data_IF_925424929276
#
_entry.id   IF_925424929276
#
_cell.length_a   1.000
_cell.length_b   1.000
_cell.length_c   1.000
_cell.angle_alpha   90.00
_cell.angle_beta   90.00
_cell.angle_gamma   90.00
#
_symmetry.space_group_name_H-M   'P 1'
#
loop_
_entity.id
_entity.type
_entity.pdbx_description
1 polymer ?
#
# COMPACT_ATOMS: atom_id res chain seq x y z
N UNK A 1 -9.67 -15.90 -27.46
CA UNK A 1 -7.92 -16.00 -27.18
C UNK A 1 -8.54 -16.47 -25.63
N UNK A 2 -7.31 -17.22 -25.71
CA UNK A 2 -7.09 -18.26 -24.14
C UNK A 2 -6.49 -17.52 -23.30
N UNK A 3 -7.05 -17.17 -22.08
CA UNK A 3 -6.73 -16.63 -20.91
C UNK A 3 -5.32 -17.06 -20.41
N UNK A 4 -4.12 -17.21 -20.28
CA UNK A 4 -3.37 -18.05 -19.46
C UNK A 4 -3.19 -17.39 -18.00
N UNK A 5 -3.22 -18.12 -17.16
CA UNK A 5 -3.49 -18.45 -15.63
C UNK A 5 -2.35 -18.90 -14.96
N UNK A 6 -1.69 -17.73 -14.16
CA UNK A 6 -0.77 -18.76 -12.85
C UNK A 6 -1.90 -18.33 -11.54
N UNK A 7 -1.34 -19.20 -10.58
CA UNK A 7 -2.05 -19.28 -9.08
C UNK A 7 -1.67 -19.70 -8.30
N UNK A 8 -1.12 -18.23 -7.72
CA UNK A 8 -0.01 -18.17 -5.97
C UNK A 8 -1.16 -17.90 -4.72
N UNK A 9 -0.91 -19.13 -4.32
CA UNK A 9 -1.57 -19.08 -2.69
C UNK A 9 -1.21 -20.34 -1.86
N UNK A 10 -0.28 -20.57 -0.94
CA UNK A 10 0.17 -21.08 -0.46
C UNK A 10 -1.20 -22.54 0.41
N UNK A 11 -2.15 -21.78 0.42
CA UNK A 11 -3.04 -23.27 1.12
C UNK A 11 -3.29 -24.04 -0.08
N UNK A 12 -3.29 -25.46 -0.07
CA UNK A 12 -3.64 -26.56 -1.01
C UNK A 12 -5.16 -26.80 -1.73
N UNK A 13 -5.94 -26.67 -0.54
CA UNK A 13 -7.09 -26.64 -0.77
C UNK A 13 -7.96 -25.42 -1.34
N UNK A 14 -7.36 -24.15 -1.36
CA UNK A 14 -7.75 -22.99 -2.59
C UNK A 14 -7.19 -23.53 -4.25
N UNK A 15 -5.86 -23.42 -4.15
CA UNK A 15 -4.86 -24.02 -5.53
C UNK A 15 -6.24 -25.19 -5.71
N UNK A 16 -6.47 -25.90 -5.02
CA UNK A 16 -7.13 -27.10 -5.75
C UNK A 16 -8.59 -26.71 -6.62
N UNK A 17 -8.87 -25.65 -5.34
CA UNK A 17 -10.56 -25.21 -6.06
C UNK A 17 -10.00 -24.20 -7.46
N UNK A 18 -9.51 -23.23 -7.26
CA UNK A 18 -9.09 -22.70 -8.60
C UNK A 18 -8.66 -23.67 -9.80
N UNK A 19 -7.48 -24.56 -9.29
CA UNK A 19 -7.76 -25.14 -10.82
C UNK A 19 -8.61 -26.48 -11.25
N UNK A 20 -9.71 -26.40 -10.40
CA UNK A 20 -10.83 -27.14 -10.48
C UNK A 20 -11.86 -26.44 -11.64
N UNK A 21 -12.02 -25.19 -11.14
CA UNK A 21 -12.83 -23.92 -11.77
C UNK A 21 -12.05 -23.63 -12.54
N UNK A 22 -10.84 -23.70 -13.06
CA UNK A 22 -10.06 -22.65 -14.53
C UNK A 22 -10.35 -24.01 -15.49
N UNK A 23 -10.08 -25.42 -15.08
CA UNK A 23 -10.17 -26.01 -15.89
C UNK A 23 -11.38 -26.73 -16.61
N UNK A 24 -12.31 -26.13 -16.10
CA UNK A 24 -14.42 -25.61 -16.21
C UNK A 24 -14.61 -25.11 -17.28
N UNK A 25 -13.17 -23.67 -17.67
CA UNK A 25 -13.23 -22.95 -18.61
C UNK A 25 -12.72 -22.98 -19.68
N UNK A 26 -13.63 -23.14 -20.75
CA UNK A 26 -13.23 -23.61 -22.45
C UNK A 26 -11.61 -22.36 -22.53
N UNK A 27 -11.98 -21.12 -22.45
CA UNK A 27 -11.52 -19.79 -22.90
C UNK A 27 -10.26 -19.68 -21.75
N UNK A 28 -9.56 -20.44 -20.45
CA UNK A 28 -9.08 -20.21 -19.76
C UNK A 28 -7.85 -21.51 -19.86
N UNK A 29 -6.08 -20.91 -19.43
CA UNK A 29 -5.71 -22.20 -19.14
C UNK A 29 -4.71 -22.02 -17.90
N UNK A 30 -4.57 -22.89 -16.91
CA UNK A 30 -3.27 -22.86 -15.92
C UNK A 30 -2.48 -23.50 -16.23
N UNK A 31 -1.34 -22.45 -16.48
CA UNK A 31 -0.18 -22.54 -16.79
C UNK A 31 0.75 -22.64 -15.54
N UNK A 32 0.68 -22.30 -14.48
CA UNK A 32 1.28 -22.62 -13.50
C UNK A 32 1.00 -21.96 -11.90
N UNK A 33 1.52 -22.63 -11.17
CA UNK A 33 1.13 -22.13 -9.59
C UNK A 33 2.14 -22.05 -8.33
N UNK A 34 2.09 -21.75 -7.93
CA UNK A 34 3.12 -21.07 -6.99
C UNK A 34 2.40 -21.15 -5.65
N UNK A 35 3.56 -21.62 -4.28
CA UNK A 35 3.28 -21.66 -3.16
C UNK A 35 3.60 -20.44 -2.28
N UNK A 36 4.89 -19.71 -3.07
CA UNK A 36 5.44 -18.36 -2.24
C UNK A 36 5.09 -17.21 -3.29
N UNK A 37 5.49 -15.79 -2.96
CA UNK A 37 5.48 -14.69 -3.79
C UNK A 37 6.48 -14.71 -4.42
N UNK A 38 7.66 -15.68 -4.09
CA UNK A 38 8.81 -15.88 -4.83
C UNK A 38 9.13 -16.27 -6.11
N UNK A 39 8.13 -18.02 -5.71
CA UNK A 39 7.78 -18.83 -6.95
C UNK A 39 6.59 -18.04 -7.60
N UNK A 40 5.89 -17.23 -7.57
CA UNK A 40 4.56 -16.66 -8.10
C UNK A 40 5.51 -15.25 -9.22
N UNK A 41 6.66 -15.02 -8.72
CA UNK A 41 7.66 -13.87 -9.10
C UNK A 41 8.24 -14.20 -10.45
N UNK A 42 9.19 -15.90 -10.39
CA UNK A 42 9.92 -16.55 -11.17
C UNK A 42 8.48 -16.90 -11.81
N UNK A 43 7.43 -17.48 -12.24
CA UNK A 43 6.26 -17.93 -12.90
C UNK A 43 6.11 -16.68 -13.55
N UNK A 44 5.50 -15.60 -13.53
CA UNK A 44 5.06 -14.44 -13.66
C UNK A 44 6.50 -14.26 -14.85
N UNK A 45 7.40 -14.20 -14.80
CA UNK A 45 8.80 -14.36 -15.68
C UNK A 45 8.70 -15.54 -16.69
N UNK A 46 9.15 -16.47 -16.65
CA UNK A 46 9.11 -17.26 -17.33
C UNK A 46 7.66 -18.45 -17.97
N UNK A 47 6.22 -18.30 -16.90
CA UNK A 47 5.38 -18.85 -17.78
C UNK A 47 4.81 -17.75 -18.46
N UNK A 48 4.83 -16.24 -18.60
CA UNK A 48 4.32 -15.20 -18.86
C UNK A 48 2.51 -15.26 -19.45
N UNK A 49 2.32 -14.94 -17.85
CA UNK A 49 0.71 -15.36 -17.99
C UNK A 49 -0.21 -14.17 -18.35
N UNK A 50 -1.14 -14.21 -18.76
CA UNK A 50 -1.92 -12.98 -18.63
C UNK A 50 -2.77 -12.73 -17.30
N UNK A 51 -2.63 -13.25 -16.30
CA UNK A 51 -3.17 -12.92 -15.27
C UNK A 51 -2.37 -13.54 -14.25
N UNK A 52 -1.40 -13.39 -13.01
CA UNK A 52 -1.83 -14.23 -11.73
C UNK A 52 -2.91 -13.82 -10.87
N UNK A 53 -3.10 -14.56 -10.17
CA UNK A 53 -4.37 -14.66 -8.66
C UNK A 53 -3.36 -14.72 -8.05
N UNK A 54 -3.32 -13.88 -7.47
CA UNK A 54 -2.63 -14.03 -6.01
C UNK A 54 -3.19 -13.73 -4.44
N UNK A 55 -2.54 -14.49 -3.56
CA UNK A 55 -2.76 -14.19 -2.48
C UNK A 55 -1.83 -13.29 -1.43
N UNK A 56 -2.40 -12.65 -1.09
CA UNK A 56 -1.39 -11.43 0.08
C UNK A 56 -0.31 -12.12 0.83
N UNK A 57 -1.08 -13.43 1.53
CA UNK A 57 -0.55 -14.07 2.79
C UNK A 57 -0.01 -15.40 2.64
N UNK A 58 1.96 -15.13 2.07
CA UNK A 58 2.08 -16.48 1.62
C UNK A 58 3.73 -16.42 2.56
N UNK A 59 4.49 -17.37 2.47
CA UNK A 59 5.64 -17.56 2.97
C UNK A 59 6.65 -17.00 2.17
N UNK A 60 7.79 -16.87 2.70
CA UNK A 60 9.19 -15.89 1.92
C UNK A 60 8.89 -14.14 1.60
N UNK A 61 8.31 -14.38 0.34
CA UNK A 61 7.77 -13.28 0.20
C UNK A 61 6.50 -12.68 0.30
N UNK A 62 5.29 -11.60 0.78
CA UNK A 62 4.49 -11.61 1.28
C UNK A 62 3.75 -10.76 -0.39
N UNK A 63 2.60 -11.22 -0.87
CA UNK A 63 2.00 -11.06 -1.85
C UNK A 63 1.77 -9.63 -2.27
N UNK A 64 2.17 -9.03 -1.56
CA UNK A 64 1.97 -7.28 -2.01
C UNK A 64 3.25 -7.29 -2.72
N UNK A 65 4.35 -7.38 -2.00
CA UNK A 65 5.60 -7.35 -2.18
C UNK A 65 5.62 -8.09 -3.40
N UNK A 66 5.30 -9.31 -3.92
CA UNK A 66 5.39 -10.58 -5.10
C UNK A 66 5.33 -9.33 -5.93
N UNK A 67 3.43 -9.08 -5.90
CA UNK A 67 2.36 -7.96 -7.17
C UNK A 67 3.65 -6.60 -7.55
N UNK A 68 4.21 -6.03 -6.57
CA UNK A 68 5.23 -5.00 -6.86
C UNK A 68 6.34 -5.35 -7.67
N UNK A 69 6.70 -6.62 -7.75
CA UNK A 69 7.68 -7.05 -8.27
C UNK A 69 7.45 -7.32 -9.58
N UNK A 70 6.34 -8.19 -9.69
CA UNK A 70 6.00 -8.53 -10.97
C UNK A 70 5.71 -7.68 -11.63
N UNK A 71 4.60 -6.76 -11.41
CA UNK A 71 4.37 -5.02 -12.29
C UNK A 71 5.62 -4.49 -12.53
N UNK A 72 7.00 -4.66 -11.76
CA UNK A 72 8.22 -3.79 -12.42
C UNK A 72 9.03 -4.96 -13.52
N UNK A 73 9.44 -6.07 -13.00
CA UNK A 73 10.03 -7.43 -13.61
C UNK A 73 9.28 -7.42 -15.31
N UNK A 74 7.60 -8.02 -15.26
CA UNK A 74 6.61 -8.48 -16.03
C UNK A 74 5.41 -7.22 -16.11
N UNK A 75 5.73 -6.26 -16.74
CA UNK A 75 4.52 -5.11 -16.50
C UNK A 75 3.32 -5.69 -17.77
N UNK A 76 3.52 -6.84 -19.02
CA UNK A 76 2.32 -7.08 -19.18
C UNK A 76 0.89 -8.27 -18.86
N UNK A 77 1.92 -8.90 -17.22
CA UNK A 77 0.94 -9.35 -16.21
C UNK A 77 0.00 -8.60 -15.77
N UNK A 78 -1.01 -9.28 -15.46
CA UNK A 78 -1.77 -8.52 -14.46
C UNK A 78 -2.23 -9.37 -13.52
N UNK A 79 -2.40 -8.52 -12.03
CA UNK A 79 -2.35 -9.54 -11.42
C UNK A 79 -3.68 -9.23 -10.48
N UNK A 80 -4.18 -9.80 -10.03
CA UNK A 80 -6.14 -10.33 -9.35
C UNK A 80 -5.24 -10.46 -8.07
N UNK A 81 -5.97 -9.65 -7.26
CA UNK A 81 -5.71 -10.72 -5.82
C UNK A 81 -6.79 -10.80 -5.05
N UNK A 82 -6.41 -12.22 -4.68
CA UNK A 82 -7.59 -13.31 -3.76
C UNK A 82 -7.68 -13.75 -2.67
N UNK A 83 -7.93 -13.00 -1.61
CA UNK A 83 -7.07 -12.84 -0.43
C UNK A 83 -8.05 -13.48 0.86
N UNK A 84 -8.00 -13.28 1.97
CA UNK A 84 -8.90 -13.37 3.08
C UNK A 84 -8.76 -11.86 4.00
N UNK A 85 -8.25 -10.81 2.97
CA UNK A 85 -7.88 -9.48 4.16
C UNK A 85 -8.64 -9.04 3.49
N UNK A 86 -9.71 -8.12 4.22
CA UNK A 86 -10.87 -7.42 3.59
C UNK A 86 -10.61 -6.00 4.75
N UNK A 87 -9.28 -5.56 4.52
CA UNK A 87 -9.27 -4.17 5.62
C UNK A 87 -8.30 -3.40 4.59
N UNK A 88 -8.63 -1.86 4.95
CA UNK A 88 -8.34 -0.87 4.21
C UNK A 88 -7.08 -0.47 3.32
N UNK A 89 -5.83 -1.16 4.47
CA UNK A 89 -4.65 -0.79 4.39
C UNK A 89 -3.83 -2.00 3.25
N UNK A 90 -4.72 -2.95 3.68
CA UNK A 90 -4.07 -4.70 3.10
C UNK A 90 -4.81 -4.01 0.91
N UNK A 91 -6.09 -3.46 1.31
CA UNK A 91 -6.68 -3.23 -0.35
C UNK A 91 -6.06 -2.18 -0.92
N UNK A 92 -5.34 -1.18 0.14
CA UNK A 92 -4.68 0.33 -0.39
C UNK A 92 -3.31 0.00 -0.51
N UNK A 93 -2.54 -1.26 -0.35
CA UNK A 93 -0.82 -1.50 -0.15
C UNK A 93 -1.27 -2.34 -1.72
N UNK A 94 -2.16 -3.00 -1.60
CA UNK A 94 -1.75 -4.06 -3.13
C UNK A 94 -2.77 -3.38 -4.60
N UNK A 95 -3.05 -2.19 -4.18
CA UNK A 95 -3.37 -1.58 -5.34
C UNK A 95 -1.81 -0.88 -5.69
N UNK A 96 -1.65 0.13 -4.65
CA UNK A 96 -0.32 0.56 -5.01
C UNK A 96 0.97 0.10 -5.36
N UNK A 97 1.17 -1.31 -5.04
CA UNK A 97 1.32 -2.25 -5.60
C UNK A 97 1.24 -2.87 -7.19
N UNK A 98 0.31 -2.20 -7.68
CA UNK A 98 -0.28 -2.24 -8.92
C UNK A 98 -0.88 -3.51 -9.30
N UNK A 99 -2.02 -3.67 -8.43
CA UNK A 99 -2.91 -5.29 -8.42
C UNK A 99 -4.00 -4.12 -9.46
N UNK A 100 -4.11 -5.14 -10.44
CA UNK A 100 -5.58 -4.69 -11.05
C UNK A 100 -6.37 -4.99 -10.63
N UNK A 101 -7.03 -5.83 -9.85
CA UNK A 101 -8.44 -6.69 -9.05
C UNK A 101 -7.75 -7.14 -7.45
N UNK A 102 -9.19 -6.83 -6.90
CA UNK A 102 -9.09 -7.85 -5.71
C UNK A 102 -10.21 -8.31 -4.88
N UNK A 103 -10.59 -9.69 -4.79
CA UNK A 103 -11.18 -10.06 -4.70
C UNK A 103 -11.32 -10.75 -3.13
N UNK A 104 -12.22 -10.65 -2.51
CA UNK A 104 -11.97 -11.60 -0.86
C UNK A 104 -12.60 -13.40 -1.18
N UNK A 105 -11.43 -13.62 -0.47
CA UNK A 105 -11.88 -15.41 -0.39
C UNK A 105 -12.97 -15.82 -0.15
N UNK A 106 -14.23 -16.01 -1.02
CA UNK A 106 -15.59 -16.47 -0.92
C UNK A 106 -16.30 -15.54 -1.84
N UNK A 107 -15.33 -14.87 -2.31
CA UNK A 107 -16.32 -14.67 -3.76
C UNK A 107 -16.81 -15.49 -4.76
N UNK A 108 -17.79 -15.70 -5.76
CA UNK A 108 -18.79 -16.92 -6.01
C UNK A 108 -17.79 -16.84 -7.65
N UNK A 109 -17.65 -18.24 -7.73
CA UNK A 109 -17.26 -18.56 -8.89
C UNK A 109 -17.38 -17.34 -10.29
N UNK A 110 -18.57 -17.19 -10.23
CA UNK A 110 -19.12 -16.20 -11.46
C UNK A 110 -17.88 -15.08 -11.42
N UNK A 111 -17.70 -14.67 -9.80
CA UNK A 111 -17.09 -12.95 -9.82
C UNK A 111 -15.69 -13.51 -9.89
N UNK A 112 -14.91 -14.36 -9.81
CA UNK A 112 -13.97 -15.19 -9.83
C UNK A 112 -13.40 -15.19 -11.53
N UNK A 113 -14.20 -15.43 -12.28
CA UNK A 113 -14.47 -15.68 -13.69
C UNK A 113 -14.50 -14.38 -14.11
N UNK A 114 -15.34 -13.45 -13.82
CA UNK A 114 -15.49 -12.16 -14.64
C UNK A 114 -14.22 -11.32 -14.16
N UNK A 115 -13.21 -11.24 -12.78
CA UNK A 115 -12.69 -10.94 -12.56
C UNK A 115 -11.09 -11.35 -13.68
N UNK A 116 -11.04 -12.40 -13.94
CA UNK A 116 -9.96 -12.87 -14.18
C UNK A 116 -10.22 -12.24 -15.93
N UNK A 117 -11.01 -12.48 -16.71
CA UNK A 117 -11.82 -11.71 -17.51
C UNK A 117 -11.55 -10.64 -17.96
N UNK A 118 -11.81 -9.29 -17.09
CA UNK A 118 -11.73 -8.01 -16.51
C UNK A 118 -10.59 -7.49 -16.79
N UNK A 119 -9.42 -8.34 -15.82
CA UNK A 119 -8.21 -7.98 -15.71
C UNK A 119 -7.11 -8.55 -16.49
N UNK A 120 -7.06 -9.31 -17.36
CA UNK A 120 -6.79 -9.78 -18.54
C UNK A 120 -7.28 -8.88 -19.77
N UNK A 121 -8.20 -8.28 -20.19
CA UNK A 121 -8.57 -7.35 -20.87
C UNK A 121 -8.10 -6.13 -20.67
N UNK A 122 -7.38 -5.64 -19.18
CA UNK A 122 -7.07 -4.91 -19.00
C UNK A 122 -7.59 -3.72 -18.32
N UNK A 123 -8.87 -3.92 -17.92
CA UNK A 123 -9.56 -3.54 -17.23
C UNK A 123 -9.29 -3.65 -15.52
N UNK A 124 -9.98 -2.67 -14.59
CA UNK A 124 -9.54 -2.89 -13.15
C UNK A 124 -10.83 -3.30 -12.42
N UNK A 125 -11.10 -4.34 -11.54
CA UNK A 125 -12.13 -4.88 -10.87
C UNK A 125 -12.10 -5.06 -9.29
N UNK A 126 -12.59 -4.95 -8.77
CA UNK A 126 -13.19 -4.41 -6.92
C UNK A 126 -13.98 -5.64 -6.64
N UNK A 127 -14.38 -6.68 -6.06
CA UNK A 127 -15.50 -6.73 -5.60
C UNK A 127 -16.45 -5.59 -4.24
N UNK A 128 -17.65 -5.79 -4.41
CA UNK A 128 -18.95 -5.36 -4.33
C UNK A 128 -18.20 -4.47 -2.53
N UNK A 129 -17.57 -4.99 -1.88
CA UNK A 129 -16.81 -4.50 -0.81
C UNK A 129 -15.62 -3.42 -0.67
N UNK A 130 -14.65 -4.39 -1.17
CA UNK A 130 -13.44 -3.69 -1.43
C UNK A 130 -14.04 -1.79 -2.66
N UNK A 131 -15.15 -2.06 -3.95
CA UNK A 131 -15.31 -1.28 -4.31
C UNK A 131 -15.81 0.25 -3.64
N UNK A 132 -16.73 -0.48 -2.15
CA UNK A 132 -17.12 0.90 -1.60
C UNK A 132 -16.07 1.06 -0.79
N UNK A 133 -14.93 0.94 -0.20
CA UNK A 133 -14.21 1.19 0.65
C UNK A 133 -12.80 1.97 -0.71
N UNK A 134 -12.79 2.30 -1.76
CA UNK A 134 -12.18 2.66 -2.45
C UNK A 134 -12.79 3.83 -2.51
N UNK A 135 -14.13 3.87 -3.25
CA UNK A 135 -14.54 4.82 -3.19
C UNK A 135 -15.10 6.08 -2.06
N UNK A 136 -15.32 5.64 -1.22
CA UNK A 136 -14.71 5.88 0.63
C UNK A 136 -13.83 6.71 0.50
N UNK A 137 -12.54 6.35 0.28
CA UNK A 137 -11.19 7.13 0.80
C UNK A 137 -11.62 7.89 -0.31
N UNK A 138 -11.26 7.92 -1.41
CA UNK A 138 -11.47 9.23 -2.51
C UNK A 138 -12.70 10.19 -2.13
N UNK A 139 -13.99 10.07 -1.58
CA UNK A 139 -14.87 10.91 -0.91
C UNK A 139 -15.02 11.19 0.46
N UNK A 140 -13.95 10.59 1.21
CA UNK A 140 -13.69 11.46 2.50
C UNK A 140 -12.44 12.08 1.67
N UNK A 141 -11.94 13.90 2.65
CA UNK A 141 -10.86 14.15 2.37
C UNK A 141 -9.83 13.69 2.62
N UNK A 142 -8.87 14.14 2.15
CA UNK A 142 -7.59 13.16 2.48
C UNK A 142 -7.40 13.43 3.91
N UNK A 143 -8.07 12.16 4.66
CA UNK A 143 -7.38 12.62 5.52
C UNK A 143 -6.07 13.05 5.79
N UNK A 144 -5.96 14.35 6.74
CA UNK A 144 -5.23 15.49 6.81
C UNK A 144 -4.19 14.63 7.70
N UNK A 145 -2.71 14.19 6.70
CA UNK A 145 -1.70 13.44 7.39
C UNK A 145 -1.31 13.68 9.04
N UNK A 146 -1.48 12.12 9.30
CA UNK A 146 -1.46 12.74 10.79
C UNK A 146 -0.39 13.58 10.86
N UNK A 147 -0.59 14.78 11.73
CA UNK A 147 0.59 15.68 11.68
C UNK A 147 1.78 15.18 11.94
N UNK A 148 2.63 15.52 11.86
CA UNK A 148 4.32 14.69 11.94
C UNK A 148 4.00 15.10 13.57
N UNK A 149 4.34 14.42 13.80
CA UNK A 149 4.58 14.37 15.97
C UNK A 149 2.92 14.79 16.49
N UNK A 150 1.88 13.91 16.54
CA UNK A 150 0.99 14.30 17.06
C UNK A 150 0.70 14.96 18.91
N UNK A 151 1.82 14.29 19.39
CA UNK A 151 2.06 15.21 21.15
C UNK A 151 1.95 16.64 20.98
N UNK A 152 2.77 17.06 19.65
CA UNK A 152 2.90 19.04 19.40
C UNK A 152 1.75 19.47 18.96
N UNK A 153 1.58 20.68 20.48
CA UNK A 153 0.18 21.66 19.81
C UNK A 153 0.64 21.75 18.15
N UNK A 154 -0.45 22.66 17.75
CA UNK A 154 -0.41 23.40 16.31
C UNK A 154 0.65 24.09 16.22
N UNK A 155 0.73 24.88 17.26
CA UNK A 155 1.76 26.49 17.59
C UNK A 155 3.32 25.94 18.02
N UNK A 156 3.25 24.43 19.01
CA UNK A 156 4.59 23.68 19.01
C UNK A 156 5.26 23.30 17.65
N UNK A 157 4.41 22.67 16.67
CA UNK A 157 3.93 22.00 15.28
C UNK A 157 4.87 23.32 14.12
N UNK A 158 4.60 24.36 14.37
CA UNK A 158 4.75 25.74 13.67
C UNK A 158 6.13 26.15 13.84
N UNK A 159 6.13 25.91 14.94
CA UNK A 159 7.89 26.09 15.89
C UNK A 159 8.60 25.20 15.11
N UNK A 160 8.88 24.38 15.35
CA UNK A 160 9.76 22.69 14.80
C UNK A 160 9.52 22.97 13.38
N UNK A 161 8.81 23.21 12.84
CA UNK A 161 9.35 23.87 11.32
C UNK A 161 10.23 25.16 10.85
N UNK A 162 9.67 25.68 11.68
CA UNK A 162 10.85 26.95 11.42
C UNK A 162 12.32 26.77 11.94
N UNK A 163 12.32 26.05 13.08
CA UNK A 163 13.75 25.15 13.62
C UNK A 163 14.13 24.22 12.17
N UNK A 164 13.51 23.32 12.12
CA UNK A 164 13.70 22.47 10.92
C UNK A 164 14.28 23.18 10.17
N UNK A 165 13.46 24.38 9.42
CA UNK A 165 13.93 25.26 8.06
C UNK A 165 15.18 26.38 8.33
N UNK A 166 15.74 26.04 9.47
CA UNK A 166 17.46 26.46 10.46
C UNK A 166 17.13 27.74 10.94
N UNK A 167 15.76 28.20 11.00
CA UNK A 167 15.85 29.83 11.05
C UNK A 167 16.07 29.56 13.84
N UNK A 168 16.91 31.13 13.31
CA UNK A 168 16.86 31.10 15.23
C UNK A 168 15.76 31.35 15.67
N UNK A 169 15.76 31.29 17.44
CA UNK A 169 14.56 31.75 17.82
C UNK A 169 14.59 33.34 17.89
N UNK A 170 15.56 34.33 17.51
CA UNK A 170 15.17 35.46 17.00
C UNK A 170 14.26 35.65 15.68
N UNK A 171 14.91 34.67 14.81
CA UNK A 171 13.76 34.94 13.32
C UNK A 171 12.57 34.52 13.93
N UNK A 172 12.54 33.55 14.43
CA UNK A 172 10.95 32.46 15.15
C UNK A 172 10.23 33.37 15.55
N UNK A 173 10.49 34.14 16.50
CA UNK A 173 10.27 34.80 17.29
C UNK A 173 9.49 36.70 16.55
N UNK A 174 10.12 37.10 15.53
CA UNK A 174 10.06 38.11 14.23
C UNK A 174 8.68 37.90 13.87
N UNK A 175 8.74 36.36 12.99
CA UNK A 175 8.06 35.65 12.07
C UNK A 175 7.04 35.71 12.66
N UNK A 176 7.03 35.04 13.75
CA UNK A 176 5.60 34.82 14.55
C UNK A 176 5.08 35.51 15.82
N UNK A 177 5.22 36.54 15.97
CA UNK A 177 4.67 38.11 16.51
C UNK A 177 5.03 37.65 18.38
N UNK A 178 5.95 36.57 18.68
CA UNK A 178 5.78 36.61 19.74
C UNK A 178 7.37 37.06 20.41
N UNK A 179 7.67 36.75 21.62
CA UNK A 179 8.84 37.39 22.27
C UNK A 179 10.08 36.34 22.48
N UNK A 180 11.15 36.35 22.14
CA UNK A 180 12.00 35.16 22.33
C UNK A 180 11.99 34.63 23.00
N UNK A 181 11.78 34.79 24.40
CA UNK A 181 11.47 33.88 25.84
C UNK A 181 10.32 32.88 25.76
N UNK A 182 9.30 33.23 24.86
CA UNK A 182 8.23 32.06 24.38
C UNK A 182 8.66 31.61 23.77
N UNK A 183 9.02 31.68 22.48
CA UNK A 183 9.82 30.78 21.30
C UNK A 183 10.51 30.03 22.07
N UNK A 184 11.99 30.38 23.30
CA UNK A 184 12.47 29.67 24.10
C UNK A 184 11.12 28.33 24.96
N UNK A 185 10.72 28.71 25.15
CA UNK A 185 9.32 27.97 26.15
C UNK A 185 8.79 26.70 24.97
N UNK A 186 8.32 27.19 23.77
CA UNK A 186 8.19 26.20 22.76
C UNK A 186 9.22 24.92 22.73
N UNK A 187 10.38 26.08 22.26
CA UNK A 187 11.19 25.28 22.13
C UNK A 187 11.51 23.53 23.07
N UNK A 188 11.91 24.40 24.32
CA UNK A 188 12.18 23.54 25.51
C UNK A 188 10.79 22.48 25.71
N UNK A 189 9.63 22.74 25.57
CA UNK A 189 8.55 21.21 25.15
C UNK A 189 8.88 21.11 24.31
N UNK A 190 8.85 21.29 23.02
CA UNK A 190 9.09 20.60 21.88
C UNK A 190 9.99 19.30 22.57
N UNK A 191 11.49 19.64 22.72
CA UNK A 191 12.07 18.53 22.82
C UNK A 191 11.94 17.82 23.69
N UNK A 192 11.40 18.31 25.15
CA UNK A 192 11.39 17.30 26.05
C UNK A 192 10.21 16.10 25.37
N UNK A 193 8.62 16.55 24.39
CA UNK A 193 7.53 15.87 24.16
C UNK A 193 8.57 15.23 22.89
N UNK A 194 9.22 15.12 22.68
CA UNK A 194 10.23 14.45 20.84
C UNK A 194 11.25 13.57 21.95
N UNK A 195 11.33 13.86 23.21
CA UNK A 195 12.55 12.99 23.44
C UNK A 195 13.98 13.26 23.65
N UNK A 196 14.32 14.81 22.45
CA UNK A 196 15.72 14.65 22.04
C UNK A 196 16.51 15.42 22.95
N UNK A 197 17.98 15.61 23.17
CA UNK A 197 19.04 16.26 23.70
C UNK A 197 18.82 17.44 23.39
N UNK A 198 18.48 18.01 21.97
CA UNK A 198 18.44 19.34 22.08
C UNK A 198 18.24 19.69 20.09
N UNK A 199 18.64 20.76 19.99
CA UNK A 199 18.04 21.24 18.64
C UNK A 199 18.64 20.64 17.57
N UNK A 200 20.01 20.02 17.17
CA UNK A 200 20.09 19.47 16.14
C UNK A 200 19.64 18.28 15.83
N UNK A 201 19.40 17.18 16.86
CA UNK A 201 18.47 16.02 16.90
C UNK A 201 17.04 16.71 16.30
N UNK A 202 16.26 17.60 16.83
CA UNK A 202 15.32 17.96 16.73
C UNK A 202 14.57 18.29 15.34
N UNK A 203 15.95 19.16 14.86
CA UNK A 203 16.08 19.11 13.17
C UNK A 203 15.92 17.90 12.11
N UNK A 204 16.70 17.18 12.97
CA UNK A 204 16.95 15.50 11.87
C UNK A 204 15.85 14.73 11.97
N UNK A 205 15.24 14.79 12.85
CA UNK A 205 13.70 14.30 13.36
C UNK A 205 12.49 14.98 12.30
N UNK A 206 12.68 16.30 12.76
CA UNK A 206 11.61 16.84 11.74
C UNK A 206 11.96 16.63 10.47
N UNK A 207 12.65 16.51 9.98
CA UNK A 207 12.90 16.54 8.52
C UNK A 207 12.92 15.46 8.08
N UNK A 208 13.21 14.07 8.78
CA UNK A 208 12.61 12.71 8.35
C UNK A 208 11.06 13.06 8.24
N UNK A 209 10.72 13.69 9.24
CA UNK A 209 8.84 13.84 9.18
C UNK A 209 8.65 14.39 7.51
N UNK A 210 9.43 15.17 6.95
CA UNK A 210 9.24 16.32 6.05
C UNK A 210 8.61 17.50 6.57
N UNK A 211 8.92 17.89 7.86
CA UNK A 211 8.88 19.33 7.82
C UNK A 211 10.76 20.36 7.63
N UNK A 212 9.98 21.61 7.46
CA UNK A 212 11.24 22.46 7.18
C UNK A 212 11.94 22.79 5.68
N UNK A 213 10.82 22.40 4.70
CA UNK A 213 10.90 23.02 3.43
C UNK A 213 10.64 24.04 3.01
#
# INVERSE_FOLDING_TARGET
MTVRVVVADDHPIVRDGLRALLASLPDVVLVGEATTGRDAVRSAVTERPDVVIMDLRMPDLDGTTATAEICRVAPDVAVLVLTMLDDDDSVFAAMRAGARGYLVKGASQQEIVRAITAVAAGEAIFGPGVARRVLRYFASPPAAAQPAFPALSPREREVLDLIAGGLTNVAIAGRLGLSVKTVGNHTSAIFAKLQVAGRAEAIIRAREAGLGR
#
